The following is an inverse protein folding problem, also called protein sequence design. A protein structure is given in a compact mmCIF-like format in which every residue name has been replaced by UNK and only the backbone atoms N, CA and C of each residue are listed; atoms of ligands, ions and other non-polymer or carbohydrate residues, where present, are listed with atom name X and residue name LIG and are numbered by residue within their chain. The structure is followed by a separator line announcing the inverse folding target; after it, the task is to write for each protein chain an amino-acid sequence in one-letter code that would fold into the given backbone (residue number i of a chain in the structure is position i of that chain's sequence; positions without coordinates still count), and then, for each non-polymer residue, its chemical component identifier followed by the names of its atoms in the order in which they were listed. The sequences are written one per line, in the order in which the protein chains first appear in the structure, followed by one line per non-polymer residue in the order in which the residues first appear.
data_IF_909708739529
#
_entry.id   IF_909708739529
#
_cell.length_a   1.000
_cell.length_b   1.000
_cell.length_c   1.000
_cell.angle_alpha   90.00
_cell.angle_beta   90.00
_cell.angle_gamma   90.00
#
_symmetry.space_group_name_H-M   'P 1'
#
loop_
_entity.id
_entity.type
_entity.pdbx_description
1 polymer ?
#
# COMPACT_ATOMS: atom_id res chain seq x y z
N UNK A 1 -46.67 -3.92 -15.81
CA UNK A 1 -46.00 -5.51 -15.46
C UNK A 1 -45.07 -5.27 -13.95
N UNK A 2 -46.29 -6.30 -12.93
CA UNK A 2 -46.18 -5.81 -12.00
C UNK A 2 -45.65 -7.48 -11.05
N UNK A 3 -43.94 -6.85 -11.03
CA UNK A 3 -42.90 -7.53 -10.13
C UNK A 3 -43.21 -8.68 -9.37
N UNK A 4 -43.90 -9.85 -9.19
CA UNK A 4 -44.47 -10.33 -7.74
C UNK A 4 -43.09 -9.62 -6.55
N UNK A 5 -43.66 -10.04 -5.53
CA UNK A 5 -43.17 -9.03 -4.15
C UNK A 5 -41.87 -10.08 -3.92
N UNK A 6 -42.34 -11.77 -4.31
CA UNK A 6 -41.19 -12.40 -3.40
C UNK A 6 -39.75 -12.63 -4.94
N UNK A 7 -40.29 -12.13 -5.94
CA UNK A 7 -38.45 -12.11 -6.84
C UNK A 7 -38.09 -10.31 -6.67
N UNK A 8 -38.45 -9.49 -5.67
CA UNK A 8 -38.17 -8.35 -5.56
C UNK A 8 -37.10 -8.68 -4.54
N UNK A 9 -37.76 -9.54 -3.13
CA UNK A 9 -37.39 -9.88 -2.23
C UNK A 9 -35.68 -11.03 -2.52
N UNK A 10 -35.68 -11.79 -3.45
CA UNK A 10 -34.93 -12.29 -4.27
C UNK A 10 -33.33 -11.83 -4.86
N UNK A 11 -34.22 -10.35 -5.40
CA UNK A 11 -32.57 -9.85 -6.20
C UNK A 11 -32.20 -9.15 -5.18
N UNK A 12 -32.65 -8.68 -4.03
CA UNK A 12 -32.08 -7.82 -2.93
C UNK A 12 -31.39 -8.67 -2.28
N UNK A 13 -31.67 -10.18 -2.16
CA UNK A 13 -30.70 -11.08 -1.50
C UNK A 13 -29.44 -11.20 -2.20
N UNK A 14 -29.81 -11.60 -4.24
CA UNK A 14 -28.71 -11.89 -4.75
C UNK A 14 -27.88 -10.15 -4.77
N UNK A 15 -28.19 -9.32 -4.92
CA UNK A 15 -27.72 -8.41 -4.76
C UNK A 15 -26.43 -7.96 -3.43
N UNK A 16 -27.35 -8.38 -2.20
CA UNK A 16 -26.07 -8.64 -1.17
C UNK A 16 -24.85 -9.37 -1.34
N UNK A 17 -25.40 -10.86 -1.29
CA UNK A 17 -24.56 -11.81 -1.91
C UNK A 17 -23.05 -11.25 -3.14
N UNK A 18 -24.16 -10.58 -4.40
CA UNK A 18 -22.76 -10.03 -4.94
C UNK A 18 -21.50 -9.22 -4.65
N UNK A 19 -22.39 -8.12 -3.51
CA UNK A 19 -21.84 -7.15 -3.08
C UNK A 19 -20.85 -8.22 -1.83
N UNK A 20 -21.07 -8.91 -1.69
CA UNK A 20 -20.04 -9.58 -0.50
C UNK A 20 -18.90 -10.75 -1.16
N UNK A 21 -18.86 -10.54 -2.25
CA UNK A 21 -17.93 -11.75 -2.71
C UNK A 21 -16.94 -10.84 -3.43
N UNK A 22 -16.82 -9.18 -3.57
CA UNK A 22 -15.31 -8.72 -4.43
C UNK A 22 -14.37 -8.64 -3.22
N UNK A 23 -13.28 -8.78 -3.29
CA UNK A 23 -12.20 -8.71 -3.16
C UNK A 23 -11.51 -9.93 -1.93
N UNK A 24 -11.14 -11.18 -2.40
CA UNK A 24 -10.41 -11.73 -1.61
C UNK A 24 -9.21 -11.42 -3.33
N UNK A 25 -8.27 -10.61 -3.23
CA UNK A 25 -6.97 -10.72 -3.73
C UNK A 25 -6.02 -10.97 -2.36
N UNK A 26 -5.34 -12.41 -3.31
CA UNK A 26 -4.53 -13.07 -2.68
C UNK A 26 -3.65 -12.06 -2.96
N UNK A 27 -2.51 -10.86 -2.32
CA UNK A 27 -1.65 -10.34 -2.79
C UNK A 27 -0.99 -11.01 -1.28
N UNK A 28 0.21 -11.58 -2.44
CA UNK A 28 1.46 -12.37 -1.36
C UNK A 28 1.92 -10.79 -0.88
N UNK A 29 1.34 -10.62 0.69
CA UNK A 29 1.94 -9.99 1.34
C UNK A 29 3.08 -9.43 2.23
N UNK A 30 3.86 -8.75 2.74
CA UNK A 30 5.17 -9.18 3.25
C UNK A 30 4.33 -9.34 4.73
N UNK A 31 3.07 -9.52 4.98
CA UNK A 31 2.82 -9.93 6.60
C UNK A 31 2.99 -11.06 6.82
N UNK A 32 3.54 -12.25 6.56
CA UNK A 32 4.46 -13.50 6.78
C UNK A 32 5.61 -13.22 7.47
N UNK A 33 6.28 -11.75 7.91
CA UNK A 33 7.74 -11.59 8.54
C UNK A 33 8.79 -11.81 7.54
N UNK A 34 9.02 -12.27 6.30
CA UNK A 34 9.99 -12.67 5.15
C UNK A 34 9.99 -11.48 4.62
N UNK A 35 11.05 -10.59 4.77
CA UNK A 35 11.42 -9.50 4.06
C UNK A 35 12.52 -10.38 2.81
N UNK A 36 11.88 -9.89 1.23
CA UNK A 36 13.18 -10.21 0.07
C UNK A 36 14.29 -9.53 0.92
N UNK A 37 15.62 -10.43 0.76
CA UNK A 37 16.77 -10.11 0.98
C UNK A 37 17.39 -10.60 -0.04
N UNK A 38 18.84 -9.71 -0.06
CA UNK A 38 19.95 -10.16 -1.36
C UNK A 38 21.20 -10.12 -0.56
N UNK A 39 22.41 -11.08 -0.70
CA UNK A 39 23.73 -10.66 -0.27
C UNK A 39 24.24 -9.32 -0.51
N UNK A 40 24.98 -8.87 0.01
CA UNK A 40 25.53 -7.64 -0.47
C UNK A 40 26.97 -7.79 0.16
N UNK A 41 28.16 -7.83 -0.62
CA UNK A 41 29.46 -7.41 -0.13
C UNK A 41 29.53 -6.13 -0.18
N UNK A 42 29.93 -5.85 1.42
CA UNK A 42 30.50 -4.25 2.00
C UNK A 42 32.17 -4.40 1.99
N UNK A 43 32.62 -4.15 1.27
CA UNK A 43 33.89 -3.77 0.83
C UNK A 43 34.21 -2.66 1.57
N UNK A 44 35.16 -2.64 3.16
CA UNK A 44 35.94 -1.18 3.76
C UNK A 44 37.36 -0.84 2.71
N UNK A 45 37.20 0.22 1.95
CA UNK A 45 38.19 0.77 1.61
C UNK A 45 39.34 0.62 2.28
N UNK A 46 39.36 0.66 3.51
CA UNK A 46 40.09 1.51 3.95
C UNK A 46 41.14 -0.15 4.92
N UNK A 47 40.23 -0.98 4.89
CA UNK A 47 40.96 -2.03 4.85
C UNK A 47 41.31 -3.01 4.25
N UNK A 48 42.63 -3.77 4.37
CA UNK A 48 42.86 -5.25 3.78
C UNK A 48 42.48 -6.57 4.43
N UNK A 49 41.37 -6.65 4.67
CA UNK A 49 40.51 -7.64 5.01
C UNK A 49 39.39 -8.04 3.68
N UNK A 50 39.59 -9.21 3.81
CA UNK A 50 38.07 -9.58 2.63
C UNK A 50 36.75 -8.69 3.13
N UNK A 51 35.93 -8.63 1.59
CA UNK A 51 34.64 -8.03 2.06
C UNK A 51 33.74 -8.96 2.86
N UNK A 52 32.92 -8.25 3.67
CA UNK A 52 32.25 -8.78 4.23
C UNK A 52 30.89 -8.99 3.70
N UNK A 53 30.23 -10.16 3.75
CA UNK A 53 28.66 -10.68 3.10
C UNK A 53 27.70 -10.38 4.25
N UNK A 54 26.96 -9.17 4.29
CA UNK A 54 25.76 -9.18 4.70
C UNK A 54 24.22 -8.99 4.34
N UNK A 55 23.45 -9.99 4.46
CA UNK A 55 22.13 -10.14 4.39
C UNK A 55 21.52 -8.88 4.60
N UNK A 56 21.21 -7.86 3.26
CA UNK A 56 20.01 -7.17 3.27
C UNK A 56 18.92 -7.28 2.96
N UNK A 57 18.15 -6.21 3.50
CA UNK A 57 16.18 -6.36 2.45
C UNK A 57 16.74 -6.34 0.94
N UNK A 58 16.17 -6.34 0.20
CA UNK A 58 16.16 -6.41 -1.16
C UNK A 58 15.17 -5.19 -1.60
N UNK A 59 15.66 -3.86 -1.06
CA UNK A 59 14.51 -2.88 -1.53
C UNK A 59 14.11 -2.90 -3.63
N UNK A 60 14.75 -3.50 -3.94
CA UNK A 60 14.45 -3.60 -5.32
C UNK A 60 13.57 -4.55 -5.36
N UNK A 61 12.55 -5.51 -4.41
CA UNK A 61 11.60 -6.46 -4.71
C UNK A 61 10.12 -6.10 -3.77
N UNK A 62 10.87 -5.01 -2.69
CA UNK A 62 9.94 -4.30 -1.79
C UNK A 62 9.21 -3.36 -2.79
N UNK A 63 7.49 -3.48 -2.71
CA UNK A 63 6.72 -2.21 -2.98
C UNK A 63 5.36 -2.17 -2.51
N UNK A 64 4.80 -1.27 -2.43
CA UNK A 64 4.11 -0.79 -1.75
C UNK A 64 2.41 -1.72 -1.11
N UNK A 65 2.83 -2.16 -2.64
CA UNK A 65 1.41 -3.32 -3.50
C UNK A 65 1.59 -4.37 -2.42
N UNK A 66 2.69 -4.81 -1.88
CA UNK A 66 3.33 -6.10 -1.29
C UNK A 66 3.27 -5.77 0.52
N UNK A 67 3.22 -4.45 1.07
CA UNK A 67 2.83 -4.55 2.15
C UNK A 67 0.95 -4.63 2.61
N UNK A 68 1.20 -4.91 3.93
CA UNK A 68 -0.38 -5.42 4.64
C UNK A 68 -1.35 -4.30 4.33
N UNK A 69 -2.90 -5.08 4.06
CA UNK A 69 -3.60 -4.35 3.81
C UNK A 69 -4.28 -3.65 5.09
N UNK A 70 -5.27 -2.55 4.80
CA UNK A 70 -5.50 -1.19 5.69
C UNK A 70 -7.08 -2.31 6.32
N UNK A 71 -6.57 -1.92 7.75
CA UNK A 71 -7.35 -3.05 8.84
C UNK A 71 -8.86 -1.88 8.66
N UNK A 72 -8.95 -0.31 8.42
CA UNK A 72 -9.94 0.10 8.22
C UNK A 72 -9.98 0.89 7.36
N UNK A 73 -11.62 1.24 6.75
CA UNK A 73 -11.74 1.39 5.39
C UNK A 73 -11.82 3.64 6.25
N UNK A 74 -12.03 4.34 5.43
CA UNK A 74 -11.73 5.81 5.86
C UNK A 74 -12.23 6.65 4.31
N UNK A 75 -12.10 8.02 4.93
CA UNK A 75 -12.38 9.32 4.06
C UNK A 75 -11.34 10.25 4.45
N UNK A 76 -10.94 11.04 3.90
CA UNK A 76 -10.57 12.43 3.46
C UNK A 76 -10.96 13.67 2.50
N UNK A 77 -11.64 14.55 3.14
CA UNK A 77 -12.13 15.40 2.44
C UNK A 77 -10.63 16.51 2.27
N UNK A 78 -10.33 16.26 1.12
CA UNK A 78 -8.75 17.66 0.42
C UNK A 78 -9.38 18.83 -0.07
N UNK A 79 -11.28 19.07 -0.04
CA UNK A 79 -11.40 19.82 -1.24
C UNK A 79 -10.62 21.33 -0.62
N UNK A 80 -10.60 21.39 0.96
CA UNK A 80 -10.44 22.55 1.50
C UNK A 80 -9.32 23.23 1.58
N UNK A 81 -8.00 22.32 0.67
CA UNK A 81 -6.34 21.94 0.76
C UNK A 81 -6.03 22.56 -0.84
N UNK A 82 -7.20 21.63 -1.40
CA UNK A 82 -6.57 21.82 -2.79
C UNK A 82 -6.38 22.89 -3.64
N UNK A 83 -6.64 24.17 -3.27
CA UNK A 83 -5.85 25.42 -3.57
C UNK A 83 -4.79 26.03 -3.32
N UNK A 84 -4.23 25.20 -2.29
CA UNK A 84 -2.62 25.53 -1.00
C UNK A 84 -1.99 24.70 -1.93
N UNK A 85 -2.74 23.53 -2.24
CA UNK A 85 -1.40 22.19 -2.76
C UNK A 85 -0.87 22.14 -3.70
N UNK A 86 -2.38 22.70 -4.85
CA UNK A 86 -2.22 22.42 -6.22
C UNK A 86 -2.55 21.01 -7.23
N UNK A 87 -3.14 20.03 -5.62
CA UNK A 87 -3.87 19.36 -6.46
C UNK A 87 -4.88 18.81 -5.73
N UNK A 88 -5.99 18.00 -5.54
CA UNK A 88 -6.83 17.27 -4.92
C UNK A 88 -6.04 16.05 -4.33
N UNK A 89 -6.59 16.75 -2.67
CA UNK A 89 -6.07 15.98 -1.33
C UNK A 89 -7.40 15.20 -1.21
N UNK A 90 -8.48 14.97 -2.00
CA UNK A 90 -9.63 14.10 -1.06
C UNK A 90 -9.71 12.77 -1.65
N UNK A 91 -9.70 11.60 -0.97
CA UNK A 91 -9.62 9.76 -1.24
C UNK A 91 -10.58 9.30 -0.27
N UNK A 92 -11.35 8.28 -0.99
CA UNK A 92 -11.58 7.63 -0.07
C UNK A 92 -10.91 5.65 -0.38
N UNK A 93 -10.95 5.10 0.90
CA UNK A 93 -10.14 3.74 1.01
C UNK A 93 -11.51 2.61 1.43
N UNK A 94 -10.88 1.26 1.39
CA UNK A 94 -11.89 0.61 1.59
C UNK A 94 -10.95 -0.44 2.06
N UNK A 95 -11.33 -1.23 3.93
CA UNK A 95 -10.56 -2.26 4.47
C UNK A 95 -10.39 -3.30 3.70
N UNK A 96 -8.84 -3.98 3.39
CA UNK A 96 -8.38 -4.60 2.38
C UNK A 96 -7.71 -4.41 1.18
N UNK A 97 -8.02 -2.51 0.93
CA UNK A 97 -6.78 -1.86 0.44
C UNK A 97 -5.34 -1.91 0.45
N UNK A 98 -4.61 -1.88 -0.63
CA UNK A 98 -3.46 -2.04 0.24
C UNK A 98 -2.30 -0.61 0.11
N UNK A 99 -1.42 -0.10 0.48
CA UNK A 99 -1.07 1.36 0.31
C UNK A 99 -0.71 1.90 -1.51
N UNK A 100 -0.56 1.10 -1.99
CA UNK A 100 0.05 1.31 -3.33
C UNK A 100 -1.85 1.83 -4.29
N UNK A 101 -2.80 1.69 -3.12
CA UNK A 101 -4.12 2.04 -4.06
C UNK A 101 -4.98 3.28 -3.26
N UNK A 102 -4.10 3.85 -1.96
CA UNK A 102 -4.89 4.86 -1.39
C UNK A 102 -3.74 5.83 -1.23
N UNK A 103 -2.44 5.70 -1.14
CA UNK A 103 -1.48 6.86 -0.96
C UNK A 103 -1.02 7.57 -2.11
N UNK A 104 -0.75 8.69 -1.70
CA UNK A 104 -0.80 9.97 -2.73
C UNK A 104 0.42 10.16 -2.35
N UNK A 105 1.45 10.94 -3.53
CA UNK A 105 2.92 11.42 -3.92
C UNK A 105 3.66 12.18 -2.56
N UNK A 106 2.47 13.05 -2.31
CA UNK A 106 2.39 13.84 -0.71
C UNK A 106 2.89 13.01 0.45
N UNK A 107 2.32 11.67 0.67
CA UNK A 107 2.10 10.95 1.85
C UNK A 107 3.23 10.54 1.75
N UNK A 108 3.50 9.84 0.80
CA UNK A 108 5.03 8.94 0.18
C UNK A 108 6.35 10.47 0.36
N UNK A 109 6.58 11.53 0.58
CA UNK A 109 7.81 12.72 0.44
C UNK A 109 7.50 12.66 2.08
N UNK A 110 6.36 13.19 2.88
CA UNK A 110 6.68 13.25 4.15
C UNK A 110 6.73 11.78 5.10
N UNK A 111 6.41 11.13 4.46
CA UNK A 111 6.59 9.90 5.55
C UNK A 111 8.20 9.00 5.07
N UNK A 112 8.80 9.19 3.86
CA UNK A 112 9.97 9.14 3.59
C UNK A 112 11.24 9.85 3.76
N UNK A 113 10.74 11.16 4.05
CA UNK A 113 11.92 12.36 4.02
C UNK A 113 13.23 12.21 3.58
N UNK A 114 12.74 11.42 2.30
CA UNK A 114 14.13 11.46 1.19
C UNK A 114 14.91 12.88 0.98
N UNK A 115 14.66 14.35 1.55
CA UNK A 115 15.00 15.14 1.82
C UNK A 115 16.09 15.33 2.79
N UNK A 116 15.93 14.45 3.41
CA UNK A 116 17.46 14.18 5.02
C UNK A 116 18.23 13.37 4.59
N UNK A 117 17.87 12.11 3.43
CA UNK A 117 18.81 11.51 3.33
C UNK A 117 20.02 11.96 2.64
N UNK A 118 20.77 12.97 2.85
CA UNK A 118 21.85 13.36 2.09
C UNK A 118 23.08 12.04 2.16
N UNK A 119 23.97 12.20 1.49
CA UNK A 119 25.13 11.27 1.08
C UNK A 119 26.10 12.43 2.30
N UNK A 120 26.36 13.39 2.55
CA UNK A 120 27.15 14.22 2.74
C UNK A 120 26.69 14.07 4.64
N UNK A 121 27.99 13.06 5.24
CA UNK A 121 28.14 12.12 6.56
C UNK A 121 29.26 13.04 7.10
#
# INVERSE_FOLDING_TARGET
MNIPKAWRSLLIVIACIIYSIAAQATINTIGDGNLPTRIVEVANPQSRLPATKVLLPDWSRISLGQLPAISQSGAIDGSPYSQTLGYDLSRTWNVGMTPDQYLKLGDISEALQAEEFSLQA
#
